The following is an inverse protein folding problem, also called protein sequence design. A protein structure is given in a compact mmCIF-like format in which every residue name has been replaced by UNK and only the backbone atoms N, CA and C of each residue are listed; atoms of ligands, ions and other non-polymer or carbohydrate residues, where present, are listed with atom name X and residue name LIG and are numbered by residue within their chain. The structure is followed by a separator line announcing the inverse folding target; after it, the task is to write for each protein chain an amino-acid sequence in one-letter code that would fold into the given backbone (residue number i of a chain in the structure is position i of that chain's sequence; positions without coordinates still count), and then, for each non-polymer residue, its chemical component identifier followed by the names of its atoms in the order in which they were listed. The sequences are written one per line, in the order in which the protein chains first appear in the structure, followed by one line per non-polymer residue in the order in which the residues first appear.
data_IF_235639346519
#
_entry.id   IF_235639346519
#
_cell.length_a   1.000
_cell.length_b   1.000
_cell.length_c   1.000
_cell.angle_alpha   90.00
_cell.angle_beta   90.00
_cell.angle_gamma   90.00
#
_symmetry.space_group_name_H-M   'P 1'
#
loop_
_entity.id
_entity.type
_entity.pdbx_description
1 polymer ?
#
# COMPACT_ATOMS: atom_id res chain seq x y z
N UNK A 1 -17.41 4.03 -44.20
CA UNK A 1 -16.84 3.73 -42.00
C UNK A 1 -16.28 2.53 -42.13
N UNK A 2 -17.79 1.51 -42.45
CA UNK A 2 -17.45 -0.26 -41.81
C UNK A 2 -16.08 -0.72 -42.16
N UNK A 3 -15.37 -0.52 -43.44
CA UNK A 3 -14.18 -1.84 -43.44
C UNK A 3 -13.29 -0.73 -42.36
N UNK A 4 -12.93 0.31 -42.06
CA UNK A 4 -12.15 0.59 -41.37
C UNK A 4 -12.23 -0.08 -40.07
N UNK A 5 -13.80 -0.21 -39.13
CA UNK A 5 -13.67 -0.58 -37.80
C UNK A 5 -13.42 -1.92 -38.20
N UNK A 6 -13.67 -2.83 -39.14
CA UNK A 6 -13.37 -3.94 -39.53
C UNK A 6 -11.98 -3.98 -39.46
N UNK A 7 -10.95 -3.14 -39.93
CA UNK A 7 -9.85 -3.37 -40.17
C UNK A 7 -9.86 -3.05 -38.57
N UNK A 8 -10.38 -2.19 -37.70
CA UNK A 8 -9.52 -2.05 -36.82
C UNK A 8 -10.12 -3.01 -35.41
N UNK A 9 -11.06 -3.57 -35.71
CA UNK A 9 -11.62 -4.80 -35.13
C UNK A 9 -10.54 -6.00 -35.16
N UNK A 10 -10.21 -6.43 -36.44
CA UNK A 10 -9.23 -7.73 -36.50
C UNK A 10 -7.53 -7.45 -36.40
N UNK A 11 -7.07 -6.00 -36.10
CA UNK A 11 -6.00 -5.57 -35.38
C UNK A 11 -6.14 -5.71 -34.00
N UNK A 12 -7.03 -5.12 -33.53
CA UNK A 12 -7.62 -5.49 -31.85
C UNK A 12 -7.58 -7.26 -31.46
N UNK A 13 -8.61 -7.99 -32.14
CA UNK A 13 -9.25 -8.95 -31.76
C UNK A 13 -7.87 -10.07 -32.17
N UNK A 14 -7.24 -10.05 -33.70
CA UNK A 14 -6.41 -11.00 -34.10
C UNK A 14 -4.91 -10.80 -33.52
N UNK A 15 -4.74 -9.65 -33.60
CA UNK A 15 -3.57 -9.33 -32.69
C UNK A 15 -3.60 -10.00 -31.15
N UNK A 16 -4.81 -10.26 -30.67
CA UNK A 16 -5.21 -10.62 -29.49
C UNK A 16 -4.99 -12.09 -29.52
N UNK A 17 -5.34 -12.84 -30.53
CA UNK A 17 -4.92 -14.52 -30.97
C UNK A 17 -3.48 -14.69 -31.06
N UNK A 18 -2.95 -13.74 -31.85
CA UNK A 18 -2.02 -13.88 -31.72
C UNK A 18 -0.41 -13.27 -31.14
N UNK A 19 -0.68 -13.26 -29.46
CA UNK A 19 -0.36 -12.81 -28.38
C UNK A 19 0.63 -11.42 -29.00
N UNK A 20 0.31 -10.44 -29.66
CA UNK A 20 0.93 -9.37 -29.59
C UNK A 20 0.28 -8.26 -28.22
N UNK A 21 1.66 -7.72 -27.91
CA UNK A 21 1.14 -6.77 -26.21
C UNK A 21 -0.05 -5.69 -26.57
N UNK A 22 -0.63 -5.25 -25.95
CA UNK A 22 -1.84 -4.29 -26.01
C UNK A 22 -1.74 -3.06 -26.36
N UNK A 23 -0.40 -3.03 -25.39
CA UNK A 23 0.26 -1.57 -26.08
C UNK A 23 0.60 -0.84 -27.91
N UNK A 24 1.04 -2.03 -28.47
CA UNK A 24 1.59 -2.16 -29.64
C UNK A 24 0.06 -2.38 -30.86
N UNK A 25 -0.59 -2.86 -30.49
CA UNK A 25 -2.11 -3.27 -31.04
C UNK A 25 -2.82 -1.99 -30.78
N UNK A 26 -2.96 -1.64 -29.77
CA UNK A 26 -3.41 0.43 -29.45
C UNK A 26 -2.80 1.50 -30.42
N UNK A 27 -1.32 1.09 -30.39
CA UNK A 27 -0.62 1.84 -31.36
C UNK A 27 -0.63 1.87 -33.07
N UNK A 28 -1.19 0.56 -33.47
CA UNK A 28 -1.34 0.05 -34.80
C UNK A 28 -2.64 0.92 -34.76
N UNK A 29 -3.21 0.68 -34.41
CA UNK A 29 -4.68 1.17 -34.79
C UNK A 29 -4.91 2.83 -34.42
N UNK A 30 -4.32 3.82 -33.18
CA UNK A 30 -4.32 4.88 -33.65
C UNK A 30 -3.33 5.49 -34.80
N UNK A 31 -2.05 4.96 -34.96
CA UNK A 31 -1.40 5.12 -36.64
C UNK A 31 -2.19 5.05 -37.78
N UNK A 32 -3.25 4.13 -37.76
CA UNK A 32 -4.23 3.71 -39.10
C UNK A 32 -5.15 4.96 -39.07
N UNK A 33 -5.86 5.34 -37.52
CA UNK A 33 -6.51 6.30 -37.45
C UNK A 33 -5.78 7.93 -37.61
N UNK A 34 -4.98 8.12 -37.75
CA UNK A 34 -3.97 9.19 -37.75
C UNK A 34 -3.99 9.31 -39.55
N UNK A 35 -3.33 7.75 -39.78
CA UNK A 35 -3.29 7.97 -41.46
C UNK A 35 -4.91 8.41 -41.87
N UNK A 36 -5.74 7.62 -41.69
CA UNK A 36 -6.80 7.95 -42.39
C UNK A 36 -7.76 9.09 -41.88
N UNK A 37 -7.34 10.27 -40.69
CA UNK A 37 -7.68 11.52 -40.33
C UNK A 37 -7.08 12.12 -42.03
N UNK A 38 -5.50 11.80 -41.78
CA UNK A 38 -4.78 13.12 -42.56
C UNK A 38 -5.09 12.61 -44.19
N UNK A 39 -5.43 11.41 -44.84
CA UNK A 39 -6.13 11.10 -45.75
C UNK A 39 -7.38 12.11 -46.10
N UNK A 40 -8.17 12.49 -45.10
CA UNK A 40 -9.29 13.07 -45.38
C UNK A 40 -9.17 14.55 -45.31
N UNK A 41 -8.08 14.87 -45.10
CA UNK A 41 -7.69 16.31 -44.75
C UNK A 41 -6.89 16.65 -46.07
N UNK A 42 -5.79 15.78 -46.73
CA UNK A 42 -5.25 16.40 -47.48
C UNK A 42 -5.35 15.92 -48.51
N UNK A 43 -6.43 14.94 -49.35
CA UNK A 43 -6.44 14.73 -50.02
C UNK A 43 -8.19 15.37 -50.92
N UNK A 44 -7.90 15.90 -52.32
CA UNK A 44 -9.58 16.16 -52.76
C UNK A 44 -10.91 15.38 -52.41
N UNK A 45 -11.91 15.80 -52.68
CA UNK A 45 -13.04 15.20 -52.51
C UNK A 45 -12.86 14.45 -53.02
N UNK A 46 -12.42 14.18 -54.65
CA UNK A 46 -12.61 13.25 -55.93
C UNK A 46 -11.94 12.35 -55.93
N UNK A 47 -10.63 12.12 -54.70
CA UNK A 47 -9.99 11.25 -54.34
C UNK A 47 -10.83 9.88 -54.38
N UNK A 48 -10.87 8.39 -54.79
CA UNK A 48 -10.80 6.88 -55.11
C UNK A 48 -11.05 6.76 -53.91
N UNK A 49 -9.93 7.11 -52.43
CA UNK A 49 -9.39 6.63 -51.45
C UNK A 49 -10.48 7.35 -50.27
N UNK A 50 -11.09 8.72 -50.50
CA UNK A 50 -11.63 9.45 -49.46
C UNK A 50 -13.57 8.65 -50.09
N UNK A 51 -13.54 8.57 -51.11
CA UNK A 51 -14.88 7.81 -51.85
C UNK A 51 -15.27 6.97 -51.10
N UNK A 52 -14.53 5.84 -50.94
CA UNK A 52 -14.50 4.41 -50.40
C UNK A 52 -14.66 4.49 -48.52
N UNK A 53 -14.50 5.56 -47.98
CA UNK A 53 -14.30 5.73 -46.63
C UNK A 53 -15.63 7.04 -45.98
N UNK A 54 -16.30 7.03 -47.12
CA UNK A 54 -17.78 8.14 -46.69
C UNK A 54 -17.62 9.43 -47.38
N UNK A 55 -16.45 9.90 -47.99
CA UNK A 55 -15.53 11.23 -48.30
C UNK A 55 -15.47 12.12 -47.56
N UNK A 56 -16.48 11.90 -46.29
CA UNK A 56 -16.27 13.30 -45.20
C UNK A 56 -15.68 13.25 -44.10
N UNK A 57 -14.95 14.17 -43.98
CA UNK A 57 -14.07 14.09 -42.36
C UNK A 57 -14.47 14.20 -41.22
N UNK A 58 -15.75 14.94 -40.97
CA UNK A 58 -16.29 14.76 -40.32
C UNK A 58 -16.68 13.52 -38.95
N UNK A 59 -17.35 12.66 -39.48
CA UNK A 59 -17.83 11.36 -38.44
C UNK A 59 -16.43 10.96 -37.71
N UNK A 60 -15.11 10.90 -39.11
CA UNK A 60 -13.91 10.71 -38.05
C UNK A 60 -13.11 11.56 -37.06
N UNK A 61 -13.44 13.25 -36.88
CA UNK A 61 -13.12 14.34 -36.47
C UNK A 61 -14.34 14.03 -34.96
N UNK A 62 -15.01 13.60 -35.29
CA UNK A 62 -16.43 13.63 -33.97
C UNK A 62 -15.69 12.38 -33.57
N UNK A 63 -15.48 11.19 -33.90
CA UNK A 63 -14.97 10.28 -33.27
C UNK A 63 -13.04 10.47 -32.25
N UNK A 64 -12.25 10.81 -32.87
CA UNK A 64 -11.32 11.45 -32.26
C UNK A 64 -11.75 12.29 -31.09
N UNK A 65 -12.56 13.49 -31.80
CA UNK A 65 -12.96 15.01 -30.46
C UNK A 65 -13.25 13.87 -29.10
N UNK A 66 -14.52 12.56 -29.26
CA UNK A 66 -14.93 11.93 -28.13
C UNK A 66 -13.96 11.11 -27.50
N UNK A 67 -13.09 10.15 -28.31
CA UNK A 67 -12.18 9.41 -27.73
C UNK A 67 -10.87 10.71 -27.03
N UNK A 68 -10.79 11.87 -27.10
CA UNK A 68 -10.08 12.55 -26.64
C UNK A 68 -10.81 12.94 -25.31
N UNK A 69 -12.00 13.62 -25.19
CA UNK A 69 -12.75 13.35 -24.21
C UNK A 69 -12.80 12.61 -22.89
N UNK A 70 -12.63 11.62 -23.39
CA UNK A 70 -12.62 10.08 -22.71
C UNK A 70 -11.41 10.05 -21.67
N UNK A 71 -10.40 10.30 -22.54
CA UNK A 71 -9.20 10.27 -22.16
C UNK A 71 -8.37 11.27 -21.12
N UNK A 72 -9.06 12.81 -21.61
CA UNK A 72 -9.20 13.57 -20.84
C UNK A 72 -10.25 13.42 -19.26
N UNK A 73 -11.01 12.99 -19.27
CA UNK A 73 -11.94 12.43 -18.54
C UNK A 73 -11.19 11.35 -17.23
N UNK A 74 -10.80 10.55 -17.93
CA UNK A 74 -9.77 9.50 -17.35
C UNK A 74 -8.66 10.27 -16.94
N UNK A 75 -8.27 10.49 -17.54
CA UNK A 75 -6.65 11.48 -16.87
C UNK A 75 -6.99 11.87 -15.43
N UNK A 76 -8.15 12.91 -16.00
CA UNK A 76 -8.56 14.03 -14.49
C UNK A 76 -9.18 12.89 -12.92
N UNK A 77 -10.04 12.14 -13.39
CA UNK A 77 -10.42 11.08 -12.67
C UNK A 77 -9.40 10.56 -11.81
N UNK A 78 -8.00 9.63 -12.51
CA UNK A 78 -6.98 9.53 -12.03
C UNK A 78 -6.04 10.46 -11.31
N UNK A 79 -6.00 11.83 -11.69
CA UNK A 79 -5.38 12.57 -10.91
C UNK A 79 -6.18 12.88 -9.54
N UNK A 80 -7.39 13.51 -9.88
CA UNK A 80 -8.31 13.43 -8.56
C UNK A 80 -8.05 12.21 -7.31
N UNK A 81 -7.74 10.89 -8.24
CA UNK A 81 -7.82 9.65 -7.40
C UNK A 81 -6.71 9.81 -6.64
N UNK A 82 -5.60 9.91 -7.05
CA UNK A 82 -4.19 9.78 -6.42
C UNK A 82 -4.15 10.60 -5.62
N UNK A 83 -4.20 12.14 -5.53
CA UNK A 83 -4.70 12.96 -4.51
C UNK A 83 -5.70 12.87 -3.40
N UNK A 84 -6.80 12.31 -3.60
CA UNK A 84 -7.70 11.54 -2.55
C UNK A 84 -7.16 10.23 -1.45
N UNK A 85 -5.92 9.77 -2.44
CA UNK A 85 -5.49 8.64 -1.66
C UNK A 85 -4.12 8.81 -2.24
N UNK A 86 -2.90 9.46 -1.51
CA UNK A 86 -1.67 9.44 -2.19
C UNK A 86 -0.97 8.49 -1.86
N UNK A 87 -0.66 7.46 -2.94
CA UNK A 87 -0.03 6.25 -2.72
C UNK A 87 1.22 6.30 -1.90
N UNK A 88 1.55 5.75 -0.65
CA UNK A 88 3.06 6.28 0.11
C UNK A 88 4.06 5.58 -0.72
N UNK A 89 4.76 6.46 -1.19
CA UNK A 89 6.44 6.37 -1.70
C UNK A 89 7.20 4.91 -0.62
N UNK A 90 7.18 4.31 -1.65
CA UNK A 90 8.16 2.45 -0.88
C UNK A 90 9.69 3.06 -0.63
N UNK A 91 10.17 3.28 0.50
CA UNK A 91 11.35 3.08 0.96
C UNK A 91 11.67 1.13 0.36
N UNK A 92 12.98 0.73 -0.39
CA UNK A 92 13.29 -0.43 -1.09
C UNK A 92 13.64 -1.75 0.05
N UNK A 93 12.93 -2.73 0.51
CA UNK A 93 13.15 -3.67 1.05
C UNK A 93 11.58 -4.55 0.65
N UNK A 94 11.37 -4.82 -0.98
CA UNK A 94 9.80 -5.05 -1.77
C UNK A 94 9.11 -6.32 -1.46
N UNK A 95 10.15 -7.34 -1.44
CA UNK A 95 9.63 -8.67 -1.20
C UNK A 95 9.51 -9.46 -0.33
N UNK A 96 8.34 -9.98 0.05
CA UNK A 96 8.12 -11.41 1.68
C UNK A 96 9.34 -12.41 1.01
N UNK A 97 9.92 -12.90 1.93
CA UNK A 97 10.71 -14.17 1.75
C UNK A 97 9.91 -14.97 1.78
N UNK A 98 9.92 -16.43 1.62
CA UNK A 98 9.02 -17.99 1.39
C UNK A 98 8.54 -18.01 3.03
N UNK A 99 9.46 -17.95 4.27
CA UNK A 99 9.10 -18.51 5.68
C UNK A 99 7.44 -16.74 5.92
N UNK A 100 8.15 -16.11 5.55
CA UNK A 100 6.91 -14.83 5.79
C UNK A 100 6.08 -14.57 4.86
N UNK A 101 6.35 -15.47 3.77
CA UNK A 101 4.90 -15.54 2.91
C UNK A 101 3.83 -16.41 3.31
N UNK A 102 4.36 -17.54 3.77
CA UNK A 102 4.03 -18.59 4.61
C UNK A 102 3.35 -17.88 5.86
N UNK A 103 3.97 -17.49 6.40
CA UNK A 103 3.41 -17.07 7.97
C UNK A 103 2.53 -16.29 8.11
N UNK A 104 2.20 -15.01 6.68
CA UNK A 104 1.26 -14.50 6.58
C UNK A 104 0.31 -14.36 5.63
N UNK A 105 0.08 -15.78 5.41
CA UNK A 105 -0.35 -16.26 4.16
C UNK A 105 -2.15 -15.99 4.82
N UNK A 106 -2.59 -16.29 5.84
CA UNK A 106 -3.79 -15.99 6.40
C UNK A 106 -4.58 -14.83 6.22
N UNK A 107 -3.83 -13.50 6.47
CA UNK A 107 -3.83 -12.63 5.99
C UNK A 107 -3.80 -11.82 4.91
N UNK A 108 -3.25 -11.60 4.17
CA UNK A 108 -2.79 -11.80 2.63
C UNK A 108 -4.15 -12.00 1.80
N UNK A 109 -4.73 -13.02 2.24
CA UNK A 109 -6.01 -14.21 1.44
C UNK A 109 -7.32 -12.75 1.66
N UNK A 110 -6.73 -11.85 2.99
CA UNK A 110 -8.13 -11.22 3.12
C UNK A 110 -8.39 -9.74 2.49
N UNK A 111 -9.28 -9.79 2.36
CA UNK A 111 -9.63 -8.85 0.76
C UNK A 111 -9.10 -7.16 1.38
N UNK A 112 -9.57 -7.13 2.74
CA UNK A 112 -9.36 -5.32 3.45
C UNK A 112 -7.67 -5.41 3.56
N UNK A 113 -7.02 -6.45 3.50
CA UNK A 113 -5.03 -6.48 4.01
C UNK A 113 -4.55 -6.70 2.73
N UNK A 114 -4.89 -8.07 2.00
CA UNK A 114 -4.19 -8.36 0.71
C UNK A 114 -2.65 -8.18 0.82
N UNK A 115 -1.82 -8.59 -0.21
CA UNK A 115 -0.18 -7.99 -0.43
C UNK A 115 0.06 -7.12 -0.06
N UNK A 116 -0.45 -5.84 0.04
CA UNK A 116 -0.14 -4.83 -0.08
C UNK A 116 -0.44 -4.14 1.15
N UNK A 117 -1.43 -4.37 1.66
CA UNK A 117 -1.44 -4.29 3.43
C UNK A 117 -0.67 -4.62 4.59
N UNK A 118 -0.50 -6.17 4.17
CA UNK A 118 0.22 -7.07 4.47
C UNK A 118 2.08 -6.87 4.48
N UNK A 119 1.98 -5.51 3.39
CA UNK A 119 3.67 -5.18 2.89
C UNK A 119 3.54 -3.50 3.83
N UNK A 120 2.56 -2.86 3.81
CA UNK A 120 2.41 -1.85 4.99
C UNK A 120 2.68 -2.29 6.36
N UNK A 121 2.03 -3.29 7.02
CA UNK A 121 2.41 -3.40 7.92
C UNK A 121 3.92 -3.93 8.27
N UNK A 122 4.77 -4.92 7.32
CA UNK A 122 5.87 -4.87 7.12
C UNK A 122 6.97 -3.56 7.48
N UNK A 123 6.39 -2.58 6.63
CA UNK A 123 6.93 -1.17 6.59
C UNK A 123 6.78 0.13 8.06
N UNK A 124 5.57 -0.52 8.47
CA UNK A 124 5.07 0.01 9.74
C UNK A 124 6.22 -0.01 11.03
N UNK A 125 5.85 1.42 11.64
CA UNK A 125 6.40 1.67 12.90
C UNK A 125 5.76 1.84 13.91
N UNK A 126 5.68 0.80 14.83
CA UNK A 126 4.29 0.95 15.92
C UNK A 126 5.29 1.58 17.14
N UNK A 127 4.88 2.41 17.96
CA UNK A 127 5.67 2.73 19.60
C UNK A 127 4.03 2.09 20.10
N UNK A 128 4.56 1.32 21.17
CA UNK A 128 3.55 0.99 22.64
C UNK A 128 4.32 1.51 23.81
N UNK A 129 3.75 2.56 24.09
CA UNK A 129 3.97 3.26 25.64
C UNK A 129 3.33 2.04 26.68
N UNK A 130 4.65 1.73 27.51
CA UNK A 130 3.88 0.35 28.53
C UNK A 130 3.73 -1.10 27.95
N UNK A 131 3.94 -2.12 28.96
CA UNK A 131 4.20 -3.25 28.38
C UNK A 131 3.38 -4.16 29.68
N UNK A 132 2.54 -3.21 30.52
CA UNK A 132 1.33 -3.89 31.16
C UNK A 132 0.66 -4.47 30.64
N UNK A 133 -0.73 -4.26 31.52
CA UNK A 133 -1.61 -5.53 31.21
C UNK A 133 -2.57 -5.26 29.70
N UNK A 134 -2.44 -3.74 29.12
CA UNK A 134 -2.88 -3.53 27.76
C UNK A 134 -1.85 -3.80 27.01
N UNK A 135 -0.45 -2.76 26.94
CA UNK A 135 0.57 -2.99 26.07
C UNK A 135 0.71 -4.56 25.70
N UNK A 136 0.84 -6.16 26.80
CA UNK A 136 1.12 -7.30 26.12
C UNK A 136 0.75 -7.55 25.46
N UNK A 137 -1.03 -7.79 24.87
CA UNK A 137 -1.54 -8.23 24.10
C UNK A 137 -1.05 -7.13 23.37
N UNK A 138 -1.53 -5.85 22.96
CA UNK A 138 -0.94 -5.36 21.59
C UNK A 138 0.47 -5.61 21.08
N UNK A 139 1.58 -5.80 21.75
CA UNK A 139 2.52 -6.16 21.83
C UNK A 139 2.51 -7.80 21.06
N UNK A 140 2.10 -8.68 21.57
CA UNK A 140 2.05 -10.24 20.91
C UNK A 140 1.11 -10.27 19.92
N UNK A 141 0.42 -9.23 19.09
CA UNK A 141 -0.63 -9.02 18.21
C UNK A 141 0.05 -8.64 17.27
N UNK A 142 0.77 -7.22 17.38
CA UNK A 142 1.70 -6.40 16.70
C UNK A 142 2.60 -7.39 16.26
N UNK A 143 3.56 -7.54 16.80
CA UNK A 143 4.21 -9.22 16.54
C UNK A 143 4.17 -9.83 15.42
N UNK A 144 2.76 -10.64 16.09
CA UNK A 144 2.40 -11.73 14.97
C UNK A 144 1.61 -11.30 13.85
N UNK A 145 1.22 -9.97 13.78
CA UNK A 145 1.18 -9.41 12.64
C UNK A 145 1.66 -9.09 11.94
N UNK A 146 3.08 -9.14 11.92
CA UNK A 146 4.10 -8.68 10.95
C UNK A 146 4.16 -7.06 10.75
N UNK A 147 4.02 -6.36 12.35
CA UNK A 147 4.94 -5.08 12.35
C UNK A 147 6.19 -5.32 12.15
N UNK A 148 6.64 -4.34 11.37
CA UNK A 148 7.95 -4.39 10.76
C UNK A 148 9.24 -3.59 12.00
N UNK A 149 8.68 -2.56 12.74
CA UNK A 149 9.04 -2.10 13.52
C UNK A 149 8.50 -2.17 15.23
N UNK A 150 8.59 -2.68 15.70
CA UNK A 150 8.05 -2.18 17.09
C UNK A 150 8.83 -1.51 18.41
N UNK A 151 8.39 -0.55 18.51
CA UNK A 151 8.91 0.37 19.84
C UNK A 151 8.06 -0.14 20.80
N UNK A 152 8.98 -0.31 22.35
CA UNK A 152 8.12 -0.67 23.35
C UNK A 152 9.13 0.09 24.44
N UNK A 153 8.60 0.92 25.67
CA UNK A 153 9.11 2.17 26.48
C UNK A 153 7.91 1.25 27.39
N UNK A 154 9.16 0.97 28.80
CA UNK A 154 8.23 0.95 30.30
C UNK A 154 9.71 0.84 31.35
N UNK A 155 9.45 1.42 32.50
CA UNK A 155 10.37 1.55 33.42
C UNK A 155 10.06 0.25 34.21
N UNK A 156 9.15 -0.12 34.40
CA UNK A 156 9.39 -1.29 35.19
C UNK A 156 9.91 -2.28 35.18
N UNK A 157 9.99 -3.87 36.04
CA UNK A 157 10.13 -4.85 36.21
C UNK A 157 9.12 -6.00 35.91
N UNK A 158 9.07 -7.02 35.54
CA UNK A 158 8.36 -8.03 35.56
C UNK A 158 8.51 -9.06 37.27
N UNK A 159 6.77 -8.96 37.64
CA UNK A 159 6.79 -8.84 39.00
C UNK A 159 5.47 -10.05 38.72
N UNK A 160 5.17 -10.87 39.64
CA UNK A 160 4.58 -12.16 39.85
C UNK A 160 2.84 -11.77 40.41
N UNK A 161 2.60 -10.62 40.97
CA UNK A 161 1.65 -9.99 41.09
C UNK A 161 0.77 -9.52 39.79
N UNK A 162 1.56 -9.60 38.71
CA UNK A 162 1.13 -8.67 37.60
C UNK A 162 1.13 -9.45 36.26
N UNK A 163 1.35 -11.04 36.35
CA UNK A 163 0.76 -12.35 35.30
C UNK A 163 -0.08 -12.62 35.18
N UNK A 164 -1.46 -12.51 36.18
CA UNK A 164 -2.33 -12.50 36.30
C UNK A 164 -3.09 -11.88 34.69
N UNK A 165 -2.44 -10.85 34.13
CA UNK A 165 -2.95 -10.08 33.28
C UNK A 165 -1.81 -9.51 32.07
N UNK A 166 -0.53 -9.87 32.57
CA UNK A 166 0.60 -9.30 31.94
C UNK A 166 0.81 -10.53 30.68
N UNK A 167 0.12 -10.88 29.98
CA UNK A 167 0.26 -12.15 29.57
C UNK A 167 1.61 -12.57 28.69
N UNK A 168 1.62 -11.79 28.15
CA UNK A 168 3.43 -11.59 27.21
C UNK A 168 4.71 -11.76 28.30
N UNK A 169 4.49 -11.71 29.57
CA UNK A 169 5.51 -12.26 30.60
C UNK A 169 5.23 -13.55 31.74
N UNK A 170 6.30 -13.83 31.17
CA UNK A 170 6.69 -15.93 32.15
C UNK A 170 7.17 -15.19 33.47
N UNK A 171 6.57 -16.96 34.12
CA UNK A 171 7.09 -16.52 35.29
C UNK A 171 8.96 -16.65 35.57
N UNK A 172 9.37 -17.35 34.42
CA UNK A 172 10.89 -17.28 34.46
C UNK A 172 11.48 -16.08 33.96
N UNK A 173 10.80 -14.84 33.77
CA UNK A 173 11.20 -13.46 33.71
C UNK A 173 10.99 -12.38 34.67
N UNK A 174 10.73 -13.18 36.24
CA UNK A 174 10.45 -12.15 37.06
C UNK A 174 11.69 -11.43 37.59
N UNK A 175 11.46 -10.25 37.49
CA UNK A 175 12.93 -9.34 37.88
C UNK A 175 13.55 -9.06 36.65
N UNK A 176 13.14 -9.60 35.45
CA UNK A 176 13.80 -8.79 34.16
C UNK A 176 12.84 -7.48 33.93
N UNK A 177 13.37 -6.37 33.10
CA UNK A 177 12.86 -5.54 32.95
C UNK A 177 11.65 -5.68 31.64
N UNK A 178 10.38 -4.91 31.86
CA UNK A 178 9.25 -5.91 31.20
C UNK A 178 9.67 -5.43 29.72
N UNK A 179 10.60 -4.50 29.12
CA UNK A 179 10.79 -4.22 28.18
C UNK A 179 11.51 -5.45 26.85
N UNK A 180 12.20 -5.78 27.97
CA UNK A 180 13.34 -6.93 27.23
C UNK A 180 12.91 -8.38 27.48
N UNK A 181 11.43 -8.52 28.98
CA UNK A 181 10.80 -9.68 28.79
C UNK A 181 10.19 -9.58 27.37
N UNK A 182 9.84 -8.71 27.06
CA UNK A 182 8.23 -8.33 26.08
C UNK A 182 9.22 -8.64 24.76
N UNK A 183 10.32 -7.95 24.26
CA UNK A 183 11.44 -7.99 23.56
C UNK A 183 11.98 -9.96 22.91
N UNK A 184 12.05 -10.52 24.40
CA UNK A 184 12.33 -11.94 23.97
C UNK A 184 11.14 -12.46 23.03
N UNK A 185 9.96 -12.40 23.82
CA UNK A 185 8.81 -12.65 23.41
C UNK A 185 8.57 -12.47 21.83
N UNK A 186 8.66 -11.23 21.76
CA UNK A 186 8.23 -11.02 20.62
C UNK A 186 8.78 -11.64 19.89
N UNK A 187 10.15 -11.31 19.60
CA UNK A 187 11.41 -12.46 18.66
C UNK A 187 11.04 -13.57 18.39
N UNK A 188 11.30 -14.29 19.92
CA UNK A 188 10.49 -15.48 19.82
C UNK A 188 9.17 -16.05 19.12
N UNK A 189 8.48 -15.30 18.92
CA UNK A 189 7.00 -15.56 18.45
C UNK A 189 7.25 -15.34 16.28
N UNK A 190 7.85 -14.15 16.48
CA UNK A 190 7.95 -13.82 14.72
C UNK A 190 9.88 -12.82 14.75
N UNK A 191 10.96 -13.81 14.33
CA UNK A 191 11.72 -13.18 14.01
C UNK A 191 12.06 -12.46 12.74
N UNK A 192 11.36 -12.16 11.89
CA UNK A 192 10.86 -11.02 10.86
C UNK A 192 10.70 -9.98 11.29
N UNK A 193 10.96 -9.12 12.62
CA UNK A 193 10.73 -8.09 12.95
C UNK A 193 11.57 -7.35 13.81
N UNK A 194 11.65 -6.21 13.92
CA UNK A 194 12.55 -5.21 14.11
C UNK A 194 12.09 -4.57 15.87
N UNK A 195 12.48 -5.43 16.98
CA UNK A 195 12.05 -4.65 18.31
C UNK A 195 13.26 -4.00 18.92
N UNK A 196 12.49 -2.17 19.43
CA UNK A 196 13.21 -1.56 20.09
C UNK A 196 12.80 -1.29 21.50
N UNK A 197 13.37 -1.93 22.49
CA UNK A 197 13.20 -1.69 23.84
C UNK A 197 13.89 -1.02 24.69
N UNK A 198 12.93 0.10 25.10
CA UNK A 198 13.56 1.48 25.47
C UNK A 198 13.21 0.91 27.56
N UNK A 199 14.30 0.86 27.85
CA UNK A 199 13.75 0.52 29.28
C UNK A 199 14.37 2.31 30.46
N UNK A 200 13.23 2.62 30.29
CA UNK A 200 13.15 3.97 30.81
C UNK A 200 11.76 4.58 30.44
N UNK A 201 11.27 5.55 31.62
CA UNK A 201 10.14 6.29 31.62
C UNK A 201 10.04 7.42 30.36
N UNK A 202 8.59 7.00 29.82
CA UNK A 202 8.47 8.57 29.04
C UNK A 202 8.43 9.94 29.95
N UNK A 203 9.36 10.65 29.92
CA UNK A 203 9.33 12.06 29.85
C UNK A 203 8.92 13.16 28.97
N UNK A 204 8.65 14.05 29.53
CA UNK A 204 8.69 15.25 28.55
C UNK A 204 9.57 15.61 27.62
N UNK A 205 11.14 15.59 28.10
CA UNK A 205 12.02 15.88 27.24
C UNK A 205 12.25 14.79 25.96
N UNK A 206 11.70 14.20 26.11
CA UNK A 206 12.40 12.78 25.20
C UNK A 206 10.39 12.39 24.30
N UNK A 207 9.72 12.79 24.73
CA UNK A 207 8.15 12.25 24.22
C UNK A 207 8.01 12.61 22.50
N UNK A 208 8.61 13.97 22.63
CA UNK A 208 7.96 14.46 20.82
C UNK A 208 8.82 13.90 20.07
N UNK A 209 10.51 13.66 20.27
CA UNK A 209 10.87 13.13 20.05
C UNK A 209 10.89 11.78 19.33
N UNK A 210 10.50 10.69 20.20
CA UNK A 210 10.47 9.48 20.55
C UNK A 210 9.53 9.01 19.32
N UNK A 211 8.06 9.95 19.40
CA UNK A 211 7.19 9.75 19.10
C UNK A 211 7.05 10.37 17.31
N UNK A 212 7.67 11.14 17.20
CA UNK A 212 8.00 11.42 15.99
C UNK A 212 9.05 10.32 14.75
N UNK A 213 9.78 8.92 15.53
CA UNK A 213 10.21 8.19 15.31
C UNK A 213 9.31 6.89 14.65
N UNK A 214 7.75 7.18 15.09
CA UNK A 214 6.71 6.36 14.82
C UNK A 214 6.16 6.66 13.63
N UNK A 215 5.15 5.57 13.43
CA UNK A 215 3.94 6.45 12.09
C UNK A 215 2.20 5.95 13.12
N UNK A 216 2.82 5.13 14.07
CA UNK A 216 1.52 5.10 15.41
C UNK A 216 1.96 4.95 16.89
N UNK A 217 1.24 5.59 17.25
CA UNK A 217 1.72 4.98 19.29
C UNK A 217 0.35 5.12 19.63
N UNK A 218 0.14 3.78 20.40
CA UNK A 218 -0.47 3.19 21.24
C UNK A 218 0.03 3.47 22.78
N UNK A 219 -0.78 4.07 23.43
CA UNK A 219 -0.94 4.51 24.87
C UNK A 219 -1.33 3.11 25.30
N UNK A 220 -0.57 2.25 26.55
CA UNK A 220 -0.79 1.11 26.66
C UNK A 220 -1.01 1.23 28.27
N UNK A 221 -0.83 2.69 28.87
CA UNK A 221 -0.67 2.94 30.20
C UNK A 221 -1.76 3.51 31.20
N UNK A 222 -1.87 2.90 32.28
CA UNK A 222 -3.29 3.48 33.21
C UNK A 222 -2.84 4.18 34.18
N UNK A 223 -1.82 5.23 33.72
CA UNK A 223 -1.56 6.56 34.54
C UNK A 223 -1.90 7.64 33.53
N UNK A 224 -2.89 8.42 33.60
CA UNK A 224 -3.48 9.77 32.89
C UNK A 224 -1.97 11.02 33.04
N UNK A 225 -1.17 11.01 33.37
CA UNK A 225 0.10 11.76 33.89
C UNK A 225 0.82 11.42 32.05
N UNK A 226 1.18 10.23 32.47
CA UNK A 226 1.75 9.56 31.02
C UNK A 226 0.93 9.45 29.71
N UNK A 227 -0.24 9.78 29.52
CA UNK A 227 -1.62 9.48 28.75
C UNK A 227 -2.03 10.79 28.22
N UNK A 228 -1.28 11.95 29.13
CA UNK A 228 -1.42 13.63 28.61
C UNK A 228 0.07 13.46 28.21
N UNK A 229 1.34 13.39 28.52
CA UNK A 229 2.04 13.40 27.67
C UNK A 229 2.11 13.00 25.99
N UNK A 230 1.66 11.78 26.00
CA UNK A 230 1.71 10.89 24.78
C UNK A 230 0.70 11.87 23.67
N UNK A 231 -0.64 11.91 24.37
CA UNK A 231 -1.30 12.90 23.24
C UNK A 231 -1.14 14.44 23.02
N UNK A 232 0.11 15.04 23.64
CA UNK A 232 0.79 16.32 23.91
C UNK A 232 1.78 16.21 22.51
N UNK A 233 2.65 15.28 22.34
CA UNK A 233 4.08 14.97 22.01
C UNK A 233 3.67 14.78 20.48
#
# INVERSE_FOLDING_TARGET
MLAVLIIASALWFGGGVLGIPRGLRAGLIAVMYVALVALHLVFPADHPLRLSTDGSAAPWLLLGGFAVLVVLYRQGLNTLRARANPEPETPATDSFSDSELNRYARHIVLREVGGAGQKALKNAKVLVVGAGGLGAPALQYLAAAGVGTIGVIDDDEVENANLQRQVIHKDAAIGTPKVFSAQAEMTAQNPHITVRPYHRRLTDEIAAELVADYDLVLDGTDNFGTRYRVNAA
#
